data_IF_092429082799
#
_entry.id   IF_092429082799
#
_cell.length_a   1.000
_cell.length_b   1.000
_cell.length_c   1.000
_cell.angle_alpha   90.00
_cell.angle_beta   90.00
_cell.angle_gamma   90.00
#
_symmetry.space_group_name_H-M   'P 1'
#
loop_
_entity.id
_entity.type
_entity.pdbx_description
1 polymer ?
#
# COMPACT_ATOMS: atom_id res chain seq x y z
N UNK A 1 -7.07 -10.14 5.39
CA UNK A 1 -5.43 -10.65 5.16
C UNK A 1 -4.29 -9.99 4.76
N UNK A 2 -2.79 -10.04 5.00
CA UNK A 2 -2.18 -9.26 5.02
C UNK A 2 -1.62 -9.50 3.93
N UNK A 3 -1.01 -8.49 2.94
CA UNK A 3 -0.97 -8.66 1.81
C UNK A 3 0.59 -8.08 1.66
N UNK A 4 1.35 -7.40 2.72
CA UNK A 4 2.55 -6.44 2.26
C UNK A 4 2.52 -5.50 3.48
N UNK A 5 3.91 -5.13 2.96
CA UNK A 5 3.76 -3.96 3.98
C UNK A 5 4.69 -2.62 2.88
N UNK A 6 4.52 -1.32 3.95
CA UNK A 6 5.10 -0.01 3.11
C UNK A 6 6.47 -0.14 3.33
N UNK A 7 7.31 0.14 2.34
CA UNK A 7 8.74 0.22 1.75
C UNK A 7 8.53 1.72 1.75
N UNK A 8 8.06 2.80 1.34
CA UNK A 8 8.32 3.55 0.93
C UNK A 8 7.21 4.88 0.67
N UNK A 9 7.46 5.81 0.99
CA UNK A 9 6.44 7.00 0.79
C UNK A 9 7.05 8.01 0.29
N UNK A 10 6.32 8.68 -0.88
CA UNK A 10 6.99 10.09 -1.47
C UNK A 10 5.54 10.45 -1.97
N UNK A 11 5.34 11.60 -0.68
CA UNK A 11 4.06 12.66 -1.66
C UNK A 11 2.96 11.63 -1.26
N UNK A 12 2.13 11.62 -2.27
CA UNK A 12 0.76 10.82 -1.89
C UNK A 12 1.23 9.58 -2.70
N UNK A 13 2.25 9.32 -3.49
CA UNK A 13 2.67 7.21 -3.79
C UNK A 13 3.39 6.70 -2.45
N UNK A 14 2.71 5.49 -2.39
CA UNK A 14 3.26 4.43 -1.59
C UNK A 14 3.80 3.58 -2.40
N UNK A 15 4.86 2.88 -1.99
CA UNK A 15 5.46 1.56 -2.56
C UNK A 15 5.21 0.60 -1.06
N UNK A 16 4.59 -0.41 -1.70
CA UNK A 16 4.23 -1.46 -0.76
C UNK A 16 5.29 -3.08 -1.78
N UNK A 17 5.87 -3.27 -0.56
CA UNK A 17 6.07 -4.92 -1.15
C UNK A 17 5.17 -5.88 -0.71
N UNK A 18 5.08 -6.85 -1.88
CA UNK A 18 3.84 -7.54 -1.68
C UNK A 18 4.10 -9.27 -0.99
N UNK A 19 3.57 -9.56 -0.17
CA UNK A 19 3.87 -11.00 0.52
C UNK A 19 2.46 -11.77 -0.58
N UNK A 20 1.70 -11.80 -1.36
CA UNK A 20 0.58 -12.15 -1.90
C UNK A 20 1.31 -11.80 -3.64
N UNK A 21 0.51 -13.06 -4.09
CA UNK A 21 0.72 -12.56 -5.49
C UNK A 21 -0.98 -12.35 -6.05
N UNK A 22 -2.49 -12.32 -4.78
CA UNK A 22 -3.24 -11.74 -5.36
C UNK A 22 -3.95 -10.11 -5.58
N UNK A 23 -3.04 -9.53 -4.98
CA UNK A 23 -3.12 -8.48 -5.59
C UNK A 23 -2.75 -7.78 -7.19
N UNK A 24 -3.94 -7.16 -7.53
CA UNK A 24 -4.15 -6.74 -8.84
C UNK A 24 -4.19 -4.87 -8.95
N UNK A 25 -3.94 -4.31 -9.82
CA UNK A 25 -4.29 -3.11 -10.18
C UNK A 25 -5.48 -2.79 -10.32
N UNK A 26 -5.69 -1.74 -9.29
CA UNK A 26 -7.20 -1.23 -8.69
C UNK A 26 -7.33 -1.43 -7.20
N UNK A 27 -6.78 -2.88 -7.13
CA UNK A 27 -7.07 -3.18 -5.84
C UNK A 27 -6.60 -2.10 -5.12
N UNK A 28 -7.67 -1.49 -4.11
CA UNK A 28 -7.75 -0.83 -3.05
C UNK A 28 -7.07 -1.99 -1.77
N UNK A 29 -6.26 -1.24 -0.80
CA UNK A 29 -5.59 -1.64 0.00
C UNK A 29 -5.68 -0.38 0.99
N UNK A 30 -5.63 -1.28 2.64
CA UNK A 30 -5.23 -0.29 3.60
C UNK A 30 -4.57 -0.48 4.91
N UNK A 31 -3.95 0.49 5.51
CA UNK A 31 -3.15 0.00 6.51
C UNK A 31 -4.10 -1.08 7.85
N UNK A 32 -3.27 -2.20 8.09
CA UNK A 32 -3.39 -3.06 9.18
C UNK A 32 -4.28 -2.09 10.32
N UNK A 33 -5.63 -2.17 11.03
CA UNK A 33 -5.86 -1.44 12.32
C UNK A 33 -6.18 0.00 12.10
N UNK A 34 -5.87 0.38 10.84
CA UNK A 34 -5.70 2.06 10.45
C UNK A 34 -6.38 2.00 9.33
N UNK A 35 -7.92 1.67 9.32
CA UNK A 35 -8.65 1.68 7.97
C UNK A 35 -8.71 3.14 7.30
N UNK A 36 -8.10 4.30 7.86
CA UNK A 36 -8.41 5.66 7.23
C UNK A 36 -6.80 5.56 6.22
N UNK A 37 -5.84 4.86 6.53
CA UNK A 37 -5.49 5.46 5.11
C UNK A 37 -5.39 3.87 4.36
N UNK A 38 -6.03 4.44 3.45
CA UNK A 38 -6.13 3.31 2.03
C UNK A 38 -5.59 3.83 0.97
N UNK A 39 -5.06 2.65 -0.15
CA UNK A 39 -4.37 3.26 -0.95
C UNK A 39 -4.89 2.18 -2.43
N UNK A 40 -4.87 3.58 -3.52
CA UNK A 40 -5.37 2.69 -5.05
C UNK A 40 -4.17 1.76 -5.75
N UNK A 41 -3.95 0.81 -5.99
CA UNK A 41 -3.17 0.06 -6.61
C UNK A 41 -2.97 0.64 -8.20
N UNK A 42 -1.93 0.81 -8.17
CA UNK A 42 -1.46 1.68 -10.02
C UNK A 42 -0.53 0.76 -10.71
N UNK A 43 0.30 0.23 -10.19
CA UNK A 43 1.22 -0.26 -10.76
C UNK A 43 1.76 -1.78 -10.39
N UNK A 44 2.19 -2.62 -10.49
CA UNK A 44 2.88 -3.99 -9.96
C UNK A 44 3.64 -4.06 -10.88
N UNK A 45 5.38 -4.24 -9.94
CA UNK A 45 6.33 -4.67 -10.37
C UNK A 45 7.27 -5.56 -9.54
N UNK A 46 7.21 -7.15 -10.35
CA UNK A 46 7.74 -8.74 -9.56
C UNK A 46 6.92 -8.21 -7.88
N UNK A 47 7.75 -8.16 -7.29
CA UNK A 47 6.67 -8.22 -5.76
C UNK A 47 6.93 -7.09 -4.94
N UNK A 48 6.55 -5.83 -5.50
CA UNK A 48 6.16 -4.46 -5.11
C UNK A 48 5.26 -4.17 -5.94
N UNK A 49 4.52 -3.34 -5.22
CA UNK A 49 3.06 -2.52 -5.66
C UNK A 49 3.49 -1.07 -5.70
N UNK A 50 2.82 -0.25 -6.69
CA UNK A 50 2.95 1.06 -6.00
C UNK A 50 1.28 1.67 -6.11
N UNK A 51 1.24 2.75 -5.21
CA UNK A 51 -0.29 2.59 -4.99
C UNK A 51 -0.10 4.53 -4.64
N UNK A 52 -1.51 4.74 -4.74
CA UNK A 52 -1.74 6.15 -4.88
C UNK A 52 -2.63 6.56 -3.42
N UNK A 53 -2.39 6.97 -2.66
CA UNK A 53 -3.23 6.85 -1.25
C UNK A 53 -4.02 8.30 -2.00
N UNK A 54 -5.22 7.29 -1.21
CA UNK A 54 -6.77 8.26 -1.67
C UNK A 54 -6.96 9.20 -0.67
N UNK A 55 -6.40 9.56 0.54
CA UNK A 55 -5.84 10.55 1.58
C UNK A 55 -5.07 10.62 2.01
N UNK A 56 -5.00 11.29 3.12
CA UNK A 56 -3.54 12.07 3.56
C UNK A 56 -2.50 10.76 3.67
N UNK A 57 -0.87 11.07 3.21
CA UNK A 57 -0.06 10.13 4.37
C UNK A 57 0.29 10.53 5.30
N UNK A 58 -0.08 11.83 5.84
CA UNK A 58 0.44 12.07 7.33
C UNK A 58 -0.04 10.83 8.71
N UNK A 59 1.19 10.97 8.89
CA UNK A 59 1.29 9.94 9.83
C UNK A 59 1.42 8.52 9.59
N UNK A 60 1.97 8.28 8.11
CA UNK A 60 2.00 7.40 7.69
C UNK A 60 3.26 6.62 8.01
N UNK A 61 3.71 5.26 7.98
CA UNK A 61 5.17 5.16 8.58
C UNK A 61 5.39 3.93 7.48
N UNK A 62 6.65 4.01 7.20
CA UNK A 62 7.56 2.60 6.67
C UNK A 62 7.28 1.75 7.44
N UNK A 63 7.44 0.48 7.07
CA UNK A 63 6.94 -0.86 7.70
C UNK A 63 5.24 -1.36 7.70
N UNK A 64 4.72 -0.24 8.08
CA UNK A 64 3.50 -0.65 8.14
C UNK A 64 2.73 -2.12 7.28
N UNK A 65 1.88 -2.92 8.16
CA UNK A 65 1.35 -4.01 7.07
C UNK A 65 0.11 -3.20 6.32
N UNK A 66 0.34 -4.00 5.41
CA UNK A 66 -0.93 -3.58 4.58
C UNK A 66 -2.01 -5.10 4.27
N UNK A 67 -3.01 -4.64 4.10
CA UNK A 67 -4.20 -5.82 4.04
C UNK A 67 -5.41 -5.09 3.20
#
# INVERSE_FOLDING_TARGET
>A
MIVGKIISIFDISVEVILDSSDVRIGDILQVKDHPEFRFEVVEISNTSATCISLETTRGLKKGAVVE
#
